data_IF_285389651702
#
_entry.id   IF_285389651702
#
_cell.length_a   1.000
_cell.length_b   1.000
_cell.length_c   1.000
_cell.angle_alpha   90.00
_cell.angle_beta   90.00
_cell.angle_gamma   90.00
#
_symmetry.space_group_name_H-M   'P 1'
#
loop_
_entity.id
_entity.type
_entity.pdbx_description
1 polymer ?
#
# COMPACT_ATOMS: atom_id res chain seq x y z
N UNK A 1 -10.88 -9.21 4.90
CA UNK A 1 -10.16 -9.32 4.22
C UNK A 1 -9.15 -10.56 5.61
N UNK A 2 -8.54 -11.30 5.44
CA UNK A 2 -7.32 -11.80 5.97
C UNK A 2 -5.79 -11.13 6.13
N UNK A 3 -5.66 -10.81 7.47
CA UNK A 3 -4.35 -10.00 7.29
C UNK A 3 -3.25 -11.37 7.68
N UNK A 4 -1.80 -11.15 7.22
CA UNK A 4 -0.60 -11.81 7.94
C UNK A 4 0.43 -11.25 7.71
N UNK A 5 1.21 -11.28 9.22
CA UNK A 5 2.26 -10.60 9.74
C UNK A 5 3.20 -11.06 9.49
N UNK A 6 3.70 -12.62 9.42
CA UNK A 6 4.63 -13.19 9.50
C UNK A 6 4.10 -14.63 8.72
N UNK A 7 5.20 -15.04 8.05
CA UNK A 7 5.46 -15.96 7.27
C UNK A 7 5.06 -17.71 7.94
N UNK A 8 5.02 -18.01 9.03
CA UNK A 8 4.78 -19.18 9.95
C UNK A 8 3.41 -18.98 10.79
N UNK A 9 2.54 -18.01 10.25
CA UNK A 9 1.38 -18.07 10.85
C UNK A 9 0.01 -19.08 10.22
N UNK A 10 0.83 -19.48 8.90
CA UNK A 10 -0.25 -19.82 8.05
C UNK A 10 0.62 -21.35 7.36
N UNK A 11 -0.51 -22.12 7.14
CA UNK A 11 -0.21 -23.63 6.81
C UNK A 11 -0.58 -23.98 5.45
N UNK A 12 -1.91 -23.27 5.18
CA UNK A 12 -2.46 -24.04 3.60
C UNK A 12 -3.53 -22.87 3.07
N UNK A 13 -3.15 -22.05 2.15
CA UNK A 13 -3.55 -20.88 1.18
C UNK A 13 -3.96 -21.72 0.24
N UNK A 14 -4.90 -21.24 -0.27
CA UNK A 14 -5.64 -22.13 -1.77
C UNK A 14 -4.48 -21.66 -2.71
N UNK A 15 -4.60 -21.76 -4.07
CA UNK A 15 -4.12 -20.96 -5.01
C UNK A 15 -4.16 -19.74 -5.31
N UNK A 16 -3.01 -18.94 -5.73
CA UNK A 16 -3.87 -17.57 -5.03
C UNK A 16 -3.20 -16.65 -6.55
N UNK A 17 -3.95 -15.36 -7.11
CA UNK A 17 -3.11 -14.17 -7.64
C UNK A 17 -2.91 -12.98 -7.11
N UNK A 18 -1.65 -13.18 -6.99
CA UNK A 18 -0.81 -12.06 -6.11
C UNK A 18 -0.12 -10.71 -7.00
N UNK A 19 -1.21 -9.90 -6.44
CA UNK A 19 -0.21 -8.38 -6.78
C UNK A 19 0.64 -8.49 -5.59
N UNK A 20 2.09 -7.69 -6.25
CA UNK A 20 3.32 -7.04 -5.57
C UNK A 20 3.59 -5.56 -5.62
N UNK A 21 3.78 -5.36 -4.80
CA UNK A 21 3.89 -3.22 -3.98
C UNK A 21 3.53 -3.34 -2.74
N UNK A 22 4.23 -1.78 -2.74
CA UNK A 22 3.93 -1.35 -1.05
C UNK A 22 2.92 -0.90 -0.98
N UNK A 23 1.94 -0.44 -2.18
CA UNK A 23 0.34 0.06 -2.01
C UNK A 23 0.34 1.55 -1.19
N UNK A 24 1.36 1.83 -0.90
CA UNK A 24 1.14 3.27 0.47
C UNK A 24 0.51 4.11 -0.77
N UNK A 25 -0.76 4.70 0.09
CA UNK A 25 -2.08 5.50 -0.53
C UNK A 25 -2.65 4.44 -1.76
N UNK A 26 -2.57 3.63 -2.30
CA UNK A 26 -3.05 2.61 -2.72
C UNK A 26 -4.29 3.73 -4.32
N UNK A 27 -3.15 4.49 -4.31
CA UNK A 27 -3.46 5.07 -6.04
C UNK A 27 -3.47 4.44 -6.79
N UNK A 28 -4.06 5.29 -8.02
CA UNK A 28 -4.65 4.54 -9.29
C UNK A 28 -3.45 3.74 -10.03
N UNK A 29 -2.31 3.99 -9.96
CA UNK A 29 -1.49 3.04 -10.40
C UNK A 29 -1.60 1.45 -9.57
N UNK A 30 -1.48 1.91 -8.28
CA UNK A 30 -1.95 0.57 -7.77
C UNK A 30 -2.91 0.03 -7.80
N UNK A 31 -4.24 0.86 -8.03
CA UNK A 31 -5.50 0.16 -7.80
C UNK A 31 -5.16 -0.47 -9.59
N UNK A 32 -4.41 -0.06 -10.77
CA UNK A 32 -4.77 -1.20 -11.59
C UNK A 32 -3.98 -2.60 -11.81
N UNK A 33 -2.44 -2.72 -10.44
CA UNK A 33 -1.94 -3.61 -10.44
C UNK A 33 -2.85 -4.81 -9.20
N UNK A 34 -3.55 -4.04 -8.57
CA UNK A 34 -4.75 -4.62 -7.26
C UNK A 34 -5.72 -5.46 -8.22
N UNK A 35 -6.66 -4.87 -8.97
CA UNK A 35 -7.53 -5.05 -9.92
C UNK A 35 -7.27 -6.21 -11.14
N UNK A 36 -5.85 -5.94 -11.79
CA UNK A 36 -5.35 -7.22 -12.52
C UNK A 36 -5.26 -8.07 -11.69
N UNK A 37 -4.77 -8.51 -10.72
CA UNK A 37 -4.75 -9.91 -9.11
C UNK A 37 -6.15 -9.89 -9.10
N UNK A 38 -7.09 -9.24 -8.86
CA UNK A 38 -8.58 -9.63 -8.16
C UNK A 38 -9.31 -10.21 -9.24
N UNK A 39 -9.32 -9.56 -10.62
CA UNK A 39 -10.16 -10.05 -11.69
C UNK A 39 -9.69 -11.39 -12.64
N UNK A 40 -8.33 -11.52 -12.05
CA UNK A 40 -7.08 -12.92 -12.57
C UNK A 40 -8.28 -14.09 -13.24
N UNK A 41 -8.89 -14.72 -12.26
CA UNK A 41 -9.73 -16.26 -12.52
C UNK A 41 -9.89 -16.19 -11.28
N UNK A 42 -11.76 -16.52 -11.13
CA UNK A 42 -12.57 -16.93 -10.07
C UNK A 42 -12.29 -18.18 -9.64
N UNK A 43 -11.74 -19.08 -9.97
CA UNK A 43 -10.40 -20.27 -8.90
C UNK A 43 -9.07 -19.81 -8.12
N UNK A 44 -8.79 -18.35 -8.49
CA UNK A 44 -7.39 -17.42 -7.67
C UNK A 44 -8.26 -16.84 -6.85
N UNK A 45 -7.76 -17.62 -5.94
CA UNK A 45 -7.72 -16.46 -4.55
C UNK A 45 -7.31 -15.03 -4.75
N UNK A 46 -7.85 -13.98 -4.42
CA UNK A 46 -7.12 -12.59 -5.16
C UNK A 46 -6.38 -12.33 -3.74
N UNK A 47 -4.56 -11.78 -3.86
CA UNK A 47 -4.00 -11.87 -2.42
C UNK A 47 -2.66 -10.67 -3.23
N UNK A 48 -2.86 -9.96 -1.81
CA UNK A 48 -1.61 -9.22 -2.13
C UNK A 48 -0.41 -9.19 -1.26
N UNK A 49 0.91 -9.17 -1.41
CA UNK A 49 1.78 -9.32 -0.98
C UNK A 49 2.73 -7.50 -0.87
N UNK A 50 2.65 -6.92 0.45
CA UNK A 50 3.37 -5.61 1.03
C UNK A 50 4.25 -6.02 1.80
N UNK A 51 4.58 -5.19 2.73
CA UNK A 51 5.39 -5.00 3.84
C UNK A 51 5.18 -3.93 4.38
N UNK A 52 5.09 -3.63 5.41
CA UNK A 52 5.52 -2.25 6.98
C UNK A 52 6.70 -2.02 7.43
N UNK A 53 6.89 -0.87 7.17
CA UNK A 53 7.99 -0.56 8.39
C UNK A 53 8.07 -0.13 9.52
N UNK A 54 8.64 -1.16 9.98
CA UNK A 54 9.16 -0.93 11.64
C UNK A 54 9.39 0.79 12.24
N UNK A 55 8.81 0.78 13.10
CA UNK A 55 8.78 2.77 13.57
C UNK A 55 9.84 3.16 13.85
N UNK A 56 10.86 2.05 14.32
CA UNK A 56 12.57 2.24 14.88
C UNK A 56 13.19 2.27 13.27
N UNK A 57 12.88 1.99 12.64
CA UNK A 57 13.55 1.50 10.81
C UNK A 57 12.95 3.29 10.27
N UNK A 58 12.18 3.57 10.12
CA UNK A 58 11.70 4.86 9.75
C UNK A 58 12.86 6.05 10.02
N UNK A 59 13.24 5.84 10.88
CA UNK A 59 14.26 7.11 11.90
C UNK A 59 15.47 7.59 10.65
N UNK A 60 15.76 6.74 9.64
CA UNK A 60 16.75 6.73 8.39
C UNK A 60 15.89 7.55 6.91
N UNK A 61 14.56 7.22 7.18
CA UNK A 61 13.90 7.58 5.68
C UNK A 61 12.60 8.56 6.26
N UNK A 62 13.13 9.54 7.48
CA UNK A 62 12.14 10.36 7.82
C UNK A 62 11.37 11.52 6.68
N UNK A 63 11.90 11.84 5.39
CA UNK A 63 11.27 12.30 4.50
C UNK A 63 10.35 12.18 3.86
N UNK A 64 9.56 10.73 4.30
CA UNK A 64 8.77 10.34 3.01
C UNK A 64 7.43 10.39 3.70
N UNK A 65 7.01 10.56 4.76
CA UNK A 65 5.59 10.70 5.47
C UNK A 65 4.77 9.54 4.33
N UNK A 66 3.60 8.74 5.16
CA UNK A 66 2.90 7.58 5.22
C UNK A 66 1.66 8.36 4.48
N UNK A 67 1.42 7.73 3.30
CA UNK A 67 -0.01 8.65 1.92
C UNK A 67 -0.87 7.78 3.18
N UNK A 68 -1.31 6.82 3.69
CA UNK A 68 -2.22 5.94 3.87
C UNK A 68 -1.61 4.96 5.64
N UNK A 69 -2.65 5.00 6.07
CA UNK A 69 -2.19 4.16 7.80
C UNK A 69 -2.63 3.13 7.34
N UNK A 70 -2.11 1.62 7.71
CA UNK A 70 -2.27 0.47 7.39
C UNK A 70 -4.06 0.09 7.96
N UNK A 71 -4.49 0.17 8.43
CA UNK A 71 -6.32 -0.17 8.88
C UNK A 71 -6.50 0.39 7.42
N UNK A 72 -6.65 1.67 7.23
CA UNK A 72 -6.89 2.37 5.86
C UNK A 72 -6.98 1.65 4.49
N UNK A 73 -5.09 1.21 4.35
CA UNK A 73 -4.88 0.34 3.46
C UNK A 73 -5.55 -0.95 3.10
N UNK A 74 -5.67 -1.59 4.43
CA UNK A 74 -6.09 -2.93 4.31
C UNK A 74 -7.78 -2.89 4.50
N UNK A 75 -8.30 -1.72 4.60
CA UNK A 75 -9.56 -1.73 3.86
C UNK A 75 -10.00 -1.52 2.29
N UNK A 76 -8.97 -0.47 1.90
CA UNK A 76 -8.90 0.09 0.78
C UNK A 76 -9.12 -1.62 -0.31
N UNK A 77 -7.95 -2.27 0.11
CA UNK A 77 -7.24 -3.64 -0.77
C UNK A 77 -8.62 -4.16 -0.65
N UNK A 78 -9.68 -4.57 0.38
CA UNK A 78 -10.66 -5.27 0.75
C UNK A 78 -11.61 -4.80 -0.44
N UNK A 79 -11.71 -3.77 -0.35
CA UNK A 79 -13.02 -2.77 -1.33
C UNK A 79 -12.55 -3.09 -2.81
N UNK A 80 -11.42 -3.32 -3.09
CA UNK A 80 -11.10 -3.76 -4.86
C UNK A 80 -11.02 -4.93 -4.87
N UNK A 81 -11.39 -6.09 -3.62
CA UNK A 81 -11.60 -7.74 -3.90
C UNK A 81 -10.76 -8.39 -3.55
N UNK A 82 -9.66 -7.67 -2.76
CA UNK A 82 -8.65 -8.45 -2.26
C UNK A 82 -9.17 -9.14 -0.63
N UNK A 83 -8.58 -10.59 -0.79
CA UNK A 83 -9.18 -11.56 0.18
C UNK A 83 -8.07 -11.81 1.58
N UNK A 84 -6.77 -11.87 0.77
CA UNK A 84 -5.67 -12.57 1.73
C UNK A 84 -4.24 -11.22 1.41
N UNK A 85 -3.93 -10.66 2.62
CA UNK A 85 -2.83 -10.12 2.66
C UNK A 85 -1.35 -10.45 3.38
N UNK A 86 -0.84 -10.39 2.93
CA UNK A 86 0.95 -10.69 3.49
C UNK A 86 1.47 -9.52 3.43
N UNK A 87 1.69 -8.87 5.16
CA UNK A 87 2.32 -7.54 5.08
C UNK A 87 3.65 -7.80 6.38
N UNK A 88 4.82 -8.82 6.14
CA UNK A 88 5.65 -8.81 7.20
C UNK A 88 6.29 -7.64 7.46
N UNK A 89 7.28 -7.14 8.06
CA UNK A 89 8.24 -6.55 8.78
C UNK A 89 9.29 -5.95 7.33
N UNK A 90 9.62 -5.16 7.02
CA UNK A 90 10.28 -4.56 6.10
C UNK A 90 11.70 -5.46 6.45
N UNK A 91 11.82 -5.61 7.83
CA UNK A 91 13.17 -5.76 8.35
C UNK A 91 13.72 -7.18 8.15
N UNK A 92 12.51 -8.11 7.75
CA UNK A 92 12.87 -9.55 7.47
C UNK A 92 12.43 -9.76 6.35
N UNK A 93 12.17 -9.09 5.40
CA UNK A 93 12.50 -9.28 3.77
C UNK A 93 13.82 -8.82 3.04
N UNK A 94 14.06 -7.64 3.82
CA UNK A 94 15.23 -6.51 3.08
C UNK A 94 16.67 -7.50 3.16
N UNK A 95 16.16 -8.69 4.18
CA UNK A 95 17.53 -9.23 4.04
C UNK A 95 17.75 -11.08 3.56
N UNK A 96 16.18 -10.92 2.93
CA UNK A 96 16.26 -12.25 1.58
C UNK A 96 16.76 -12.38 0.31
N UNK A 97 17.36 -12.78 0.08
CA UNK A 97 18.08 -13.14 -1.04
C UNK A 97 16.62 -13.51 -2.40
N UNK A 98 16.85 -12.73 -3.45
CA UNK A 98 15.58 -13.02 -4.38
C UNK A 98 15.59 -13.90 -4.80
N UNK A 99 15.52 -15.15 -5.00
CA UNK A 99 15.36 -17.04 -5.06
C UNK A 99 14.21 -16.80 -3.73
N UNK A 100 15.48 -16.99 -2.46
CA UNK A 100 14.59 -16.93 -1.44
C UNK A 100 12.87 -16.81 -1.84
N UNK A 101 12.99 -15.07 -1.78
CA UNK A 101 11.62 -14.44 -1.77
C UNK A 101 10.47 -14.93 -2.52
N UNK A 102 11.21 -15.45 -4.09
CA UNK A 102 10.20 -16.03 -4.80
C UNK A 102 9.59 -17.23 -4.65
N UNK A 103 10.75 -18.53 -3.96
CA UNK A 103 10.46 -19.69 -4.00
C UNK A 103 9.90 -19.86 -2.76
N UNK A 104 10.22 -18.96 -1.47
CA UNK A 104 9.65 -19.14 0.06
C UNK A 104 8.27 -18.39 0.26
N UNK A 105 8.33 -17.36 -0.58
CA UNK A 105 7.09 -16.54 -0.15
C UNK A 105 5.89 -16.77 -1.26
N UNK A 106 6.42 -16.35 -2.64
CA UNK A 106 5.71 -16.51 -3.36
C UNK A 106 4.72 -17.78 -3.93
N UNK A 107 5.79 -18.72 -3.82
CA UNK A 107 5.15 -20.12 -4.09
C UNK A 107 5.22 -21.11 -3.18
N UNK A 108 5.79 -20.99 -2.00
CA UNK A 108 5.95 -22.11 -1.68
C UNK A 108 4.08 -21.60 -0.23
N UNK A 109 4.52 -20.53 0.66
CA UNK A 109 4.07 -19.75 1.13
C UNK A 109 2.38 -19.48 0.66
N UNK A 110 2.97 -18.37 -0.25
CA UNK A 110 1.37 -17.57 -1.36
C UNK A 110 0.57 -19.31 -2.24
N UNK A 111 1.07 -20.03 -2.53
CA UNK A 111 0.95 -20.85 -3.52
C UNK A 111 0.34 -19.96 -4.92
N UNK A 112 1.18 -19.00 -5.22
CA UNK A 112 0.59 -18.02 -6.51
C UNK A 112 0.65 -18.63 -7.46
N UNK A 113 -0.43 -18.51 -8.59
CA UNK A 113 -0.21 -18.95 -9.52
C UNK A 113 -0.19 -18.02 -10.66
N UNK A 114 -0.70 -16.98 -10.24
CA UNK A 114 -0.58 -15.90 -11.09
C UNK A 114 0.13 -14.91 -10.23
N UNK A 115 0.71 -13.78 -10.81
CA UNK A 115 1.91 -13.08 -10.45
C UNK A 115 1.65 -11.45 -11.04
N UNK A 116 1.71 -10.40 -10.30
CA UNK A 116 0.81 -8.68 -10.89
C UNK A 116 2.29 -8.20 -10.55
N UNK A 117 2.44 -7.00 -10.97
CA UNK A 117 3.63 -5.95 -10.71
C UNK A 117 3.80 -4.77 -11.54
N UNK A 118 4.39 -3.53 -10.81
CA UNK A 118 4.73 -2.35 -12.06
C UNK A 118 5.88 -2.98 -12.38
N UNK A 119 6.41 -2.28 -13.83
CA UNK A 119 7.63 -2.63 -14.40
C UNK A 119 8.93 -1.97 -13.58
N UNK A 120 8.37 -1.15 -12.79
CA UNK A 120 9.47 -0.79 -11.89
C UNK A 120 9.96 -1.80 -10.01
N UNK A 121 9.18 -3.05 -10.37
CA UNK A 121 8.94 -3.24 -8.75
C UNK A 121 10.53 -4.49 -8.92
N UNK A 122 10.74 -4.04 -7.77
CA UNK A 122 12.34 -4.25 -6.89
C UNK A 122 11.86 -5.22 -5.79
N UNK A 123 12.63 -6.42 -5.71
CA UNK A 123 12.77 -6.79 -4.28
C UNK A 123 14.03 -7.77 -3.79
N UNK A 124 14.00 -8.56 -2.28
CA UNK A 124 15.33 -9.02 -2.45
C UNK A 124 16.39 -7.91 -1.36
N UNK A 125 17.08 -8.84 -1.03
CA UNK A 125 18.45 -8.26 -0.77
C UNK A 125 19.31 -6.91 -1.82
N UNK A 126 19.48 -5.90 -1.21
CA UNK A 126 19.81 -4.53 -2.24
C UNK A 126 19.00 -4.36 -3.08
N UNK A 127 17.55 -4.85 -3.26
CA UNK A 127 16.98 -4.49 -4.42
C UNK A 127 16.88 -5.10 -5.58
N UNK A 128 18.14 -6.18 -5.65
CA UNK A 128 18.72 -7.02 -6.34
C UNK A 128 18.41 -7.79 -7.07
N UNK A 129 16.25 -8.39 -6.64
CA UNK A 129 15.33 -8.58 -7.57
C UNK A 129 14.43 -7.75 -8.43
N UNK A 130 14.41 -8.14 -9.63
CA UNK A 130 13.66 -7.64 -10.68
C UNK A 130 12.22 -7.86 -11.07
N UNK A 131 11.77 -7.80 -11.77
CA UNK A 131 10.88 -8.22 -12.93
C UNK A 131 11.36 -9.21 -13.91
N UNK A 132 12.42 -9.41 -14.26
CA UNK A 132 12.86 -10.30 -15.44
C UNK A 132 13.65 -11.61 -14.90
N UNK A 133 13.90 -11.76 -13.52
CA UNK A 133 14.56 -12.41 -12.50
C UNK A 133 12.73 -12.96 -12.17
N UNK A 134 11.89 -12.52 -11.38
CA UNK A 134 10.89 -12.85 -11.36
C UNK A 134 10.09 -13.70 -12.67
N UNK A 135 10.13 -13.00 -13.52
CA UNK A 135 9.52 -13.92 -14.92
C UNK A 135 10.04 -14.86 -15.19
N UNK A 136 11.42 -15.27 -15.40
CA UNK A 136 11.78 -16.45 -15.49
C UNK A 136 11.58 -17.45 -14.19
N UNK A 137 11.42 -17.12 -13.19
CA UNK A 137 11.10 -18.23 -12.07
C UNK A 137 9.65 -18.23 -12.19
N UNK A 138 8.56 -17.31 -12.38
CA UNK A 138 6.89 -17.48 -12.79
C UNK A 138 7.23 -18.84 -14.30
N UNK A 139 8.02 -18.55 -15.19
CA UNK A 139 8.32 -19.32 -16.46
C UNK A 139 8.49 -20.95 -16.35
N UNK A 140 9.75 -20.99 -15.36
CA UNK A 140 10.35 -21.93 -14.99
C UNK A 140 9.26 -23.15 -13.79
N UNK A 141 8.81 -22.34 -13.61
CA UNK A 141 7.39 -22.86 -12.40
C UNK A 141 5.99 -22.81 -12.94
N UNK A 142 5.62 -22.67 -14.31
CA UNK A 142 4.28 -23.06 -14.54
C UNK A 142 3.21 -21.59 -14.23
N UNK A 143 4.04 -19.98 -13.38
CA UNK A 143 3.28 -19.53 -13.19
C UNK A 143 2.88 -18.48 -13.67
N UNK A 144 1.86 -17.81 -14.23
CA UNK A 144 1.62 -16.62 -14.88
C UNK A 144 1.90 -15.48 -14.33
N UNK A 145 2.75 -14.58 -15.10
CA UNK A 145 3.50 -13.30 -14.72
C UNK A 145 3.05 -12.12 -15.53
N UNK A 146 2.27 -11.39 -15.36
CA UNK A 146 1.46 -9.79 -15.94
C UNK A 146 2.69 -8.69 -15.58
N UNK A 147 2.95 -8.22 -16.33
CA UNK A 147 3.29 -6.73 -15.75
C UNK A 147 2.35 -5.91 -16.43
N UNK A 148 1.93 -4.82 -15.61
CA UNK A 148 1.06 -3.80 -15.42
C UNK A 148 1.57 -2.56 -16.21
N UNK A 149 1.07 -2.11 -17.06
CA UNK A 149 1.48 -0.62 -17.77
C UNK A 149 1.11 0.48 -16.69
N UNK A 150 2.14 1.49 -16.68
CA UNK A 150 1.81 2.57 -15.34
C UNK A 150 0.54 3.08 -16.08
N UNK A 151 0.22 3.67 -14.85
CA UNK A 151 -1.42 5.13 -15.49
C UNK A 151 -0.70 6.35 -15.07
N UNK A 152 -1.18 6.98 -16.56
CA UNK A 152 -0.75 8.05 -16.54
C UNK A 152 -1.27 9.22 -15.90
N UNK A 153 -1.64 9.76 -16.17
CA UNK A 153 -2.01 11.18 -15.27
C UNK A 153 -1.42 12.99 -16.10
N UNK A 154 -2.30 13.10 -17.44
CA UNK A 154 -1.40 14.42 -17.96
C UNK A 154 -0.28 13.96 -18.64
N UNK A 155 -0.20 12.44 -18.84
CA UNK A 155 0.70 12.13 -19.85
C UNK A 155 2.18 11.19 -19.14
N UNK A 156 2.39 11.85 -17.12
CA UNK A 156 2.95 11.50 -16.34
C UNK A 156 2.62 10.36 -15.63
N UNK A 157 3.25 9.83 -14.83
CA UNK A 157 3.41 8.53 -14.22
C UNK A 157 2.39 8.64 -12.81
N UNK A 158 1.63 8.12 -12.39
CA UNK A 158 0.92 8.06 -11.51
C UNK A 158 1.77 7.45 -10.34
N UNK A 159 2.53 7.89 -9.54
CA UNK A 159 3.36 7.37 -7.96
C UNK A 159 3.07 8.15 -7.00
N UNK A 160 3.65 7.22 -5.71
CA UNK A 160 3.14 7.61 -4.07
C UNK A 160 4.51 9.29 -4.10
N UNK A 161 5.63 9.00 -4.96
CA UNK A 161 6.22 10.20 -4.82
C UNK A 161 5.69 11.61 -5.30
N UNK A 162 4.96 11.45 -6.17
CA UNK A 162 4.27 12.47 -7.15
C UNK A 162 2.92 13.28 -6.12
N UNK A 163 1.98 12.33 -5.57
CA UNK A 163 1.49 12.56 -4.58
C UNK A 163 1.54 13.06 -3.43
N UNK A 164 3.18 13.08 -2.84
CA UNK A 164 3.56 13.58 -1.65
C UNK A 164 3.64 14.74 -2.30
N UNK A 165 4.47 15.29 -3.47
CA UNK A 165 4.88 16.38 -3.75
C UNK A 165 3.87 17.43 -3.51
N UNK A 166 2.62 16.79 -4.39
CA UNK A 166 1.44 17.62 -4.60
C UNK A 166 0.62 17.90 -2.93
N UNK A 167 0.81 16.81 -2.21
CA UNK A 167 0.18 17.18 -0.52
C UNK A 167 1.08 18.10 0.31
N UNK A 168 2.16 18.03 0.07
CA UNK A 168 3.58 19.40 0.71
C UNK A 168 3.54 20.40 -0.04
N UNK A 169 2.67 20.76 -1.32
CA UNK A 169 2.76 22.38 -2.09
C UNK A 169 1.39 22.26 -1.92
N UNK A 170 0.02 21.64 -1.04
CA UNK A 170 -1.17 21.71 -0.63
C UNK A 170 -2.04 22.06 -1.87
N UNK A 171 -1.88 21.47 -3.02
CA UNK A 171 -2.04 20.95 -4.19
C UNK A 171 -3.08 19.60 -3.94
N UNK A 172 -4.55 19.62 -3.54
CA UNK A 172 -5.09 18.37 -2.80
C UNK A 172 -5.99 17.53 -3.50
N UNK A 173 -6.23 19.14 -4.79
CA UNK A 173 -7.13 18.82 -6.19
C UNK A 173 -6.25 17.51 -6.36
N UNK A 174 -4.93 17.98 -7.07
CA UNK A 174 -3.82 16.50 -7.68
C UNK A 174 -4.00 15.84 -7.25
N UNK A 175 -3.73 15.91 -5.96
CA UNK A 175 -3.38 14.40 -4.85
C UNK A 175 -4.48 13.43 -4.89
N UNK A 176 -5.66 14.08 -4.87
CA UNK A 176 -7.42 13.33 -4.79
C UNK A 176 -7.43 12.71 -6.44
N UNK A 177 -7.15 13.47 -7.61
CA UNK A 177 -7.10 13.26 -8.49
C UNK A 177 -6.11 11.75 -9.21
N UNK A 178 -4.74 11.97 -8.36
CA UNK A 178 -3.72 10.73 -8.64
C UNK A 178 -4.45 9.66 -7.55
N UNK A 179 -4.53 9.98 -6.33
CA UNK A 179 -5.18 8.67 -5.46
C UNK A 179 -6.51 8.06 -6.13
N UNK A 180 -7.27 8.45 -6.85
CA UNK A 180 -8.46 8.08 -7.18
C UNK A 180 -9.94 8.52 -6.24
N UNK A 181 -9.31 8.93 -4.67
CA UNK A 181 -10.28 9.19 -4.10
C UNK A 181 -9.90 10.46 -3.44
N UNK A 182 -10.82 11.16 -2.12
CA UNK A 182 -10.36 12.05 -1.18
C UNK A 182 -8.79 11.17 -0.22
N UNK A 183 -7.92 12.22 -0.46
CA UNK A 183 -7.07 11.71 0.78
C UNK A 183 -7.20 11.45 2.11
N UNK A 184 -7.16 10.65 2.93
CA UNK A 184 -7.60 10.00 4.00
C UNK A 184 -6.53 10.50 5.06
N UNK A 185 -6.98 10.76 6.58
CA UNK A 185 -6.02 10.53 7.23
C UNK A 185 -6.97 10.66 8.30
N UNK A 186 -6.40 9.94 9.47
CA UNK A 186 -6.79 9.43 10.95
C UNK A 186 -6.63 10.01 11.69
N UNK A 187 -6.83 10.17 12.95
CA UNK A 187 -6.23 10.79 14.06
C UNK A 187 -6.89 10.61 15.13
N UNK A 188 -6.86 10.59 16.87
CA UNK A 188 -7.32 10.31 17.84
C UNK A 188 -7.47 11.43 17.77
N UNK A 189 -9.21 12.21 18.34
CA UNK A 189 -9.47 13.69 19.03
C UNK A 189 -9.09 13.12 20.54
N UNK A 190 -8.32 14.70 20.81
CA UNK A 190 -7.92 14.79 22.02
C UNK A 190 -8.33 16.08 22.22
N UNK A 191 -8.67 16.82 23.91
CA UNK A 191 -9.51 17.71 24.01
C UNK A 191 -8.12 18.99 23.90
N UNK A 192 -8.65 19.88 23.48
CA UNK A 192 -7.95 21.44 23.45
C UNK A 192 -8.63 22.29 24.46
N UNK A 193 -8.47 23.34 24.14
CA UNK A 193 -8.21 24.39 25.00
C UNK A 193 -10.02 25.31 25.13
N UNK A 194 -10.86 24.47 24.20
CA UNK A 194 -12.33 24.20 24.58
C UNK A 194 -12.90 26.12 23.83
N UNK A 195 -11.98 26.92 23.27
CA UNK A 195 -11.69 28.36 22.79
C UNK A 195 -13.30 28.33 21.64
N UNK A 196 -13.46 27.17 20.71
CA UNK A 196 -14.10 27.29 19.91
C UNK A 196 -15.56 27.12 20.47
N UNK A 197 -15.75 26.69 21.19
CA UNK A 197 -17.25 26.09 22.17
C UNK A 197 -17.72 27.04 22.96
N UNK A 198 -16.53 28.60 23.36
CA UNK A 198 -17.15 29.58 23.96
C UNK A 198 -17.12 30.57 22.30
N UNK A 199 -17.16 30.51 21.69
CA UNK A 199 -17.00 31.21 20.61
C UNK A 199 -18.34 30.96 19.77
N UNK A 200 -19.04 30.21 19.94
CA UNK A 200 -19.81 29.74 19.17
C UNK A 200 -20.22 28.14 18.17
N UNK A 201 -18.49 27.70 17.76
CA UNK A 201 -17.85 27.46 16.59
C UNK A 201 -17.22 25.81 17.69
N UNK A 202 -17.78 24.96 18.11
CA UNK A 202 -17.19 23.80 18.74
C UNK A 202 -16.38 23.13 17.39
N UNK A 203 -14.95 23.08 17.86
CA UNK A 203 -14.07 22.55 16.93
C UNK A 203 -13.50 21.09 18.04
N UNK A 204 -13.37 19.92 16.90
CA UNK A 204 -12.09 19.09 17.69
C UNK A 204 -10.56 19.05 17.20
N UNK A 205 -10.10 18.53 17.83
CA UNK A 205 -8.11 18.97 17.85
C UNK A 205 -8.46 16.96 17.91
N UNK A 206 -7.51 16.77 16.87
CA UNK A 206 -7.22 15.90 15.90
C UNK A 206 -5.49 15.48 16.36
N UNK A 207 -4.94 14.58 16.82
CA UNK A 207 -3.29 13.96 17.16
C UNK A 207 -2.86 12.85 15.60
N UNK A 208 -2.36 13.92 14.86
CA UNK A 208 -1.64 12.63 14.13
C UNK A 208 -0.54 12.13 14.27
N UNK A 209 -0.19 11.09 13.70
CA UNK A 209 1.33 10.08 13.89
C UNK A 209 2.27 10.79 13.23
N UNK A 210 3.25 10.68 13.97
CA UNK A 210 4.56 11.93 13.31
C UNK A 210 4.53 11.03 11.86
N UNK A 211 4.66 9.72 11.86
CA UNK A 211 4.63 8.71 10.48
C UNK A 211 3.70 9.27 9.11
N UNK A 212 2.44 10.07 10.03
CA UNK A 212 1.52 10.57 8.38
C UNK A 212 1.95 11.69 8.09
N UNK A 213 1.75 11.32 6.46
CA UNK A 213 2.00 12.54 5.64
C UNK A 213 1.12 13.74 6.09
N UNK A 214 1.34 14.80 6.67
CA UNK A 214 0.33 15.75 6.43
C UNK A 214 0.58 17.03 5.33
N UNK A 215 -0.56 17.40 5.33
CA UNK A 215 -0.75 18.21 3.57
C UNK A 215 0.11 19.55 4.43
N UNK A 216 0.09 20.92 3.23
CA UNK A 216 0.76 21.59 3.84
C UNK A 216 -0.18 22.80 4.85
N UNK A 217 0.35 23.05 5.52
CA UNK A 217 -0.93 23.54 6.50
C UNK A 217 -1.68 25.37 5.60
N UNK A 218 -3.00 24.53 6.10
CA UNK A 218 -3.94 25.67 5.76
C UNK A 218 -5.30 25.18 5.60
N UNK A 219 -6.45 25.90 5.00
CA UNK A 219 -7.67 25.53 5.72
C UNK A 219 -8.40 24.62 4.68
N UNK A 220 -9.04 23.42 4.54
CA UNK A 220 -9.45 22.15 4.00
C UNK A 220 -10.79 22.04 4.09
N UNK A 221 -11.82 21.94 3.01
CA UNK A 221 -12.95 21.65 2.93
C UNK A 221 -13.11 19.91 3.47
N UNK A 222 -13.58 19.16 4.41
CA UNK A 222 -13.18 17.92 4.87
C UNK A 222 -14.29 17.33 4.79
N UNK A 223 -14.83 15.49 4.85
CA UNK A 223 -15.65 15.29 5.25
C UNK A 223 -14.77 14.14 6.97
N UNK A 224 -15.86 14.10 7.59
CA UNK A 224 -15.01 13.39 8.84
C UNK A 224 -16.03 12.56 9.46
N UNK A 225 -15.78 11.42 9.50
CA UNK A 225 -16.14 10.42 10.29
C UNK A 225 -16.00 10.13 11.52
N UNK A 226 -16.47 9.99 12.50
CA UNK A 226 -16.09 10.11 13.98
C UNK A 226 -16.88 8.42 14.76
N UNK A 227 -15.89 8.12 14.91
CA UNK A 227 -16.30 6.36 15.73
C UNK A 227 -17.34 7.26 16.77
N UNK A 228 -18.31 6.13 17.05
CA UNK A 228 -20.04 6.80 17.90
C UNK A 228 -20.55 5.45 18.22
#
# INVERSE_FOLDING_TARGET
MEICNQVSQFSQLPDTAVALGLFDGVHRGHQAVIRAAANCAPELMPAVFTFRFDTREVVTKKQFGQLLRPELKAAKLEEYGIRFMLEPPFSTIMKMEPESFIQGILFNFMHAKAVFCGEDFRFGKNAAGNTELLKRACEKNGVQFHIVQPVLDDGVPVSSTRIRAALREGDIALANRLLGSPYMTCGTVVHGRHMGHELGFPTINQLFSPEDLIPRFGVYATIVEIDG
#
